data_IF_573949039592
#
_entry.id   IF_573949039592
#
_cell.length_a   1.000
_cell.length_b   1.000
_cell.length_c   1.000
_cell.angle_alpha   90.00
_cell.angle_beta   90.00
_cell.angle_gamma   90.00
#
_symmetry.space_group_name_H-M   'P 1'
#
loop_
_entity.id
_entity.type
_entity.pdbx_description
1 polymer ?
#
# COMPACT_ATOMS: atom_id res chain seq x y z
N UNK A 1 -30.60 17.52 4.99
CA UNK A 1 -31.80 18.41 5.42
C UNK A 1 -33.06 17.31 4.52
N UNK A 2 -34.58 17.42 4.88
CA UNK A 2 -35.30 16.75 4.65
C UNK A 2 -36.45 17.23 3.78
N UNK A 3 -36.39 17.54 2.75
CA UNK A 3 -37.03 17.90 1.55
C UNK A 3 -38.67 17.32 1.28
N UNK A 4 -38.78 15.91 1.74
CA UNK A 4 -39.80 15.08 1.52
C UNK A 4 -40.68 15.17 2.95
N UNK A 5 -40.50 15.88 3.66
CA UNK A 5 -41.48 15.91 5.49
C UNK A 5 -42.33 16.88 4.91
N UNK A 6 -43.55 16.49 5.73
CA UNK A 6 -44.86 18.22 5.52
C UNK A 6 -44.71 18.10 7.02
N UNK A 7 -44.75 19.49 7.46
CA UNK A 7 -43.77 20.35 6.84
C UNK A 7 -43.02 20.55 6.26
N UNK A 8 -41.60 20.82 5.60
CA UNK A 8 -40.73 20.70 5.21
C UNK A 8 -39.84 21.08 6.28
N UNK A 9 -38.75 20.66 6.76
CA UNK A 9 -37.80 20.91 7.48
C UNK A 9 -36.42 21.74 7.09
N UNK A 10 -36.91 22.73 7.46
CA UNK A 10 -35.23 23.46 7.19
C UNK A 10 -34.43 23.28 8.35
N UNK A 11 -32.75 23.33 8.26
CA UNK A 11 -31.86 23.14 9.43
C UNK A 11 -30.85 24.82 9.09
N UNK A 12 -30.62 25.49 9.56
CA UNK A 12 -30.02 27.43 9.60
C UNK A 12 -28.66 26.39 9.61
N UNK A 13 -27.95 26.24 8.86
CA UNK A 13 -26.49 26.18 9.38
C UNK A 13 -25.75 26.78 7.88
N UNK A 14 -24.16 26.88 8.82
CA UNK A 14 -23.09 27.36 7.24
C UNK A 14 -22.99 26.49 6.06
N UNK A 15 -23.52 26.70 5.24
CA UNK A 15 -23.45 25.99 3.59
C UNK A 15 -22.57 25.74 3.02
N UNK A 16 -21.02 26.68 3.27
CA UNK A 16 -19.83 26.51 2.84
C UNK A 16 -19.50 25.18 3.33
N UNK A 17 -19.17 25.65 5.20
CA UNK A 17 -18.85 24.73 5.74
C UNK A 17 -19.57 23.16 5.94
N UNK A 18 -20.80 22.70 5.82
CA UNK A 18 -21.43 21.60 4.99
C UNK A 18 -20.99 21.08 4.08
N UNK A 19 -21.03 21.50 3.04
CA UNK A 19 -20.40 20.91 1.42
C UNK A 19 -19.11 20.67 1.81
N UNK A 20 -18.22 21.16 2.55
CA UNK A 20 -16.59 21.09 2.44
C UNK A 20 -16.66 19.48 3.34
N UNK A 21 -17.37 19.09 4.25
CA UNK A 21 -17.45 18.12 5.80
C UNK A 21 -17.76 16.87 4.67
N UNK A 22 -18.81 17.31 4.10
CA UNK A 22 -19.71 16.60 2.98
C UNK A 22 -18.66 15.74 1.89
N UNK A 23 -17.76 16.74 1.55
CA UNK A 23 -16.57 16.36 0.62
C UNK A 23 -15.56 15.30 1.15
N UNK A 24 -15.27 15.76 2.16
CA UNK A 24 -14.46 15.51 2.55
C UNK A 24 -14.87 13.70 3.56
N UNK A 25 -16.08 13.81 4.06
CA UNK A 25 -16.56 12.52 4.66
C UNK A 25 -16.74 11.49 3.45
N UNK A 26 -17.51 12.26 2.14
CA UNK A 26 -17.43 11.02 0.90
C UNK A 26 -16.32 10.26 0.12
N UNK A 27 -15.27 11.64 0.53
CA UNK A 27 -13.74 11.37 0.00
C UNK A 27 -13.11 10.01 0.82
N UNK A 28 -13.42 10.30 2.15
CA UNK A 28 -12.92 8.89 3.21
C UNK A 28 -13.81 7.85 3.46
N UNK A 29 -15.20 8.38 2.59
CA UNK A 29 -16.00 6.97 2.81
C UNK A 29 -15.53 6.30 1.56
N UNK A 30 -15.63 6.76 0.62
CA UNK A 30 -15.11 6.11 -0.50
C UNK A 30 -13.73 5.33 -0.67
N UNK A 31 -12.81 5.86 0.20
CA UNK A 31 -11.53 5.12 0.44
C UNK A 31 -11.43 4.52 1.61
N UNK A 32 -12.41 4.77 2.10
CA UNK A 32 -13.14 3.31 3.51
C UNK A 32 -13.00 2.06 3.00
N UNK A 33 -13.91 2.57 1.60
CA UNK A 33 -14.45 1.11 0.93
C UNK A 33 -13.84 0.46 0.28
N UNK A 34 -13.62 -1.11 0.90
CA UNK A 34 -12.99 -2.43 -0.13
C UNK A 34 -13.93 -2.65 -0.66
N UNK A 35 -13.74 -2.60 -2.11
CA UNK A 35 -14.54 -2.67 -2.80
C UNK A 35 -13.72 -4.46 -3.80
N UNK A 36 -14.56 -5.67 -3.70
CA UNK A 36 -14.48 -6.78 -4.20
C UNK A 36 -14.31 -6.47 -5.83
N UNK A 37 -12.77 -7.00 -5.77
CA UNK A 37 -12.90 -7.26 -7.56
C UNK A 37 -13.28 -8.53 -7.61
N UNK A 38 -13.64 -9.17 -8.83
CA UNK A 38 -13.51 -10.27 -9.18
C UNK A 38 -12.74 -10.93 -10.12
N UNK A 39 -11.43 -11.46 -10.03
CA UNK A 39 -10.66 -12.11 -10.48
C UNK A 39 -10.80 -13.29 -11.24
N UNK A 40 -10.39 -13.38 -12.61
CA UNK A 40 -10.82 -14.34 -13.60
C UNK A 40 -9.80 -15.20 -13.57
N UNK A 41 -9.88 -16.64 -13.28
CA UNK A 41 -8.49 -17.76 -13.95
C UNK A 41 -9.02 -18.65 -14.64
N UNK A 42 -8.38 -18.80 -15.71
CA UNK A 42 -8.50 -19.63 -16.68
C UNK A 42 -7.54 -21.37 -16.80
N UNK A 43 -8.34 -22.58 -16.36
CA UNK A 43 -7.96 -24.01 -16.56
C UNK A 43 -8.00 -24.06 -18.18
N UNK A 44 -7.08 -24.84 -17.73
CA UNK A 44 -7.38 -25.96 -19.19
C UNK A 44 -7.76 -27.35 -18.83
N UNK A 45 -8.89 -28.51 -19.42
CA UNK A 45 -8.91 -29.24 -19.25
C UNK A 45 -7.59 -30.81 -18.97
N UNK A 46 -7.20 -30.46 -19.45
CA UNK A 46 -5.48 -31.42 -19.55
C UNK A 46 -4.49 -30.12 -19.13
N UNK A 47 -4.72 -29.77 -17.84
CA UNK A 47 -3.56 -29.24 -16.98
C UNK A 47 -2.67 -29.93 -16.25
N UNK A 48 -1.32 -29.75 -16.55
CA UNK A 48 0.07 -30.23 -16.35
C UNK A 48 -0.03 -30.14 -14.25
N UNK A 49 0.59 -31.01 -13.74
CA UNK A 49 0.37 -30.72 -11.94
C UNK A 49 1.22 -29.60 -11.45
N UNK A 50 2.49 -29.10 -12.31
CA UNK A 50 2.93 -28.03 -12.34
C UNK A 50 1.97 -26.53 -12.11
N UNK A 51 1.28 -26.75 -13.76
CA UNK A 51 0.39 -25.41 -13.68
C UNK A 51 -0.41 -25.30 -13.14
N UNK A 52 -0.77 -26.70 -12.45
CA UNK A 52 -2.14 -26.63 -11.69
C UNK A 52 -1.65 -25.69 -10.17
N UNK A 53 -0.24 -26.10 -9.86
CA UNK A 53 0.25 -25.54 -8.46
C UNK A 53 0.23 -24.56 -8.57
N UNK A 54 0.91 -24.05 -9.74
CA UNK A 54 1.09 -22.17 -9.69
C UNK A 54 -0.52 -21.67 -9.95
N UNK A 55 -1.59 -22.34 -10.65
CA UNK A 55 -3.06 -21.56 -10.63
C UNK A 55 -3.32 -21.77 -9.17
N UNK A 56 -3.36 -22.69 -8.52
CA UNK A 56 -4.04 -22.86 -7.22
C UNK A 56 -3.27 -21.89 -6.65
N UNK A 57 -2.06 -21.12 -6.50
CA UNK A 57 -1.26 -20.55 -6.02
C UNK A 57 -2.15 -19.09 -6.04
N UNK A 58 -2.38 -18.62 -7.61
CA UNK A 58 -2.77 -17.68 -7.78
C UNK A 58 -4.47 -17.36 -7.63
N UNK A 59 -5.16 -18.39 -7.45
CA UNK A 59 -6.55 -18.54 -6.26
C UNK A 59 -6.42 -18.33 -5.12
N UNK A 60 -5.59 -18.59 -3.95
CA UNK A 60 -5.21 -18.53 -2.76
C UNK A 60 -4.72 -17.38 -2.67
N UNK A 61 -3.85 -16.46 -3.49
CA UNK A 61 -3.48 -14.86 -3.27
C UNK A 61 -4.46 -14.13 -3.65
N UNK A 62 -5.52 -14.66 -4.61
CA UNK A 62 -6.59 -13.35 -5.12
C UNK A 62 -7.50 -13.89 -3.61
N UNK A 63 -8.00 -14.85 -2.99
CA UNK A 63 -8.69 -15.17 -2.01
C UNK A 63 -8.10 -14.55 -0.69
N UNK A 64 -6.84 -14.35 -0.21
CA UNK A 64 -6.36 -14.05 0.60
C UNK A 64 -6.39 -12.28 0.62
N UNK A 65 -6.26 -11.96 -0.61
CA UNK A 65 -6.27 -10.51 -0.96
C UNK A 65 -7.80 -9.88 -0.92
N UNK A 66 -9.08 -11.10 -0.39
CA UNK A 66 -10.06 -10.64 -0.45
C UNK A 66 -11.03 -10.51 -1.63
N UNK A 67 -10.51 -10.72 -2.84
CA UNK A 67 -11.27 -10.68 -3.83
C UNK A 67 -11.82 -12.05 -4.20
N UNK A 68 -12.71 -12.19 -5.48
CA UNK A 68 -13.57 -13.11 -5.61
C UNK A 68 -12.89 -13.44 -6.79
N UNK A 69 -12.97 -15.14 -6.58
CA UNK A 69 -12.18 -15.58 -7.51
C UNK A 69 -13.38 -16.70 -8.99
N UNK A 70 -13.13 -16.14 -10.15
CA UNK A 70 -14.21 -16.66 -11.03
C UNK A 70 -13.03 -17.57 -11.85
N UNK A 71 -13.10 -19.02 -11.63
CA UNK A 71 -12.86 -20.09 -12.36
C UNK A 71 -13.48 -20.58 -13.38
N UNK A 72 -12.60 -20.54 -14.59
CA UNK A 72 -13.45 -20.97 -16.17
C UNK A 72 -12.47 -21.76 -16.20
N UNK A 73 -12.50 -23.51 -16.69
CA UNK A 73 -12.70 -24.13 -18.03
C UNK A 73 -13.43 -23.99 -19.18
N UNK A 74 -12.23 -23.89 -20.36
CA UNK A 74 -12.79 -24.00 -21.45
C UNK A 74 -13.15 -25.68 -21.77
N UNK A 75 -13.77 -26.07 -22.38
CA UNK A 75 -14.23 -27.01 -23.16
C UNK A 75 -13.72 -27.01 -24.80
N UNK A 76 -13.07 -27.83 -25.12
CA UNK A 76 -12.31 -27.66 -27.02
C UNK A 76 -13.27 -28.97 -27.23
N UNK A 77 -13.83 -28.99 -28.62
CA UNK A 77 -14.31 -29.75 -29.32
C UNK A 77 -15.01 -31.22 -29.39
N UNK A 78 -14.35 -32.20 -28.72
CA UNK A 78 -14.70 -33.24 -28.36
C UNK A 78 -15.12 -33.16 -27.06
N UNK A 79 -14.54 -32.54 -26.49
CA UNK A 79 -14.60 -32.34 -24.67
C UNK A 79 -16.28 -31.63 -24.22
N UNK A 80 -16.52 -31.00 -25.46
CA UNK A 80 -18.54 -30.72 -24.87
C UNK A 80 -19.07 -31.15 -24.02
N UNK A 81 -19.13 -33.09 -24.95
CA UNK A 81 -20.07 -34.27 -24.53
C UNK A 81 -19.50 -34.74 -23.55
N UNK A 82 -18.18 -34.58 -22.81
CA UNK A 82 -18.14 -35.00 -21.61
C UNK A 82 -17.69 -33.99 -20.25
N UNK A 83 -18.39 -33.13 -19.89
CA UNK A 83 -18.49 -32.12 -18.69
C UNK A 83 -17.77 -32.91 -17.66
N UNK A 84 -17.80 -33.77 -17.43
CA UNK A 84 -17.45 -34.83 -15.62
C UNK A 84 -16.25 -34.50 -15.25
N UNK A 85 -14.66 -34.39 -16.53
CA UNK A 85 -13.61 -34.43 -16.12
C UNK A 85 -12.94 -32.90 -15.31
N UNK A 86 -13.84 -32.22 -16.18
CA UNK A 86 -13.96 -30.58 -15.69
C UNK A 86 -14.69 -30.41 -14.36
N UNK A 87 -15.58 -30.86 -14.54
CA UNK A 87 -16.61 -30.77 -12.69
C UNK A 87 -15.36 -31.05 -11.64
N UNK A 88 -15.04 -32.26 -12.24
CA UNK A 88 -14.25 -33.27 -11.05
C UNK A 88 -12.80 -32.27 -11.33
N UNK A 89 -12.03 -31.41 -11.58
CA UNK A 89 -11.16 -30.98 -11.66
C UNK A 89 -11.31 -30.01 -10.76
N UNK A 90 -12.56 -29.00 -10.80
CA UNK A 90 -13.07 -28.04 -10.30
C UNK A 90 -12.91 -28.34 -8.48
N UNK A 91 -13.75 -29.38 -8.28
CA UNK A 91 -14.22 -29.86 -7.18
C UNK A 91 -12.57 -30.20 -6.55
N UNK A 92 -11.81 -30.52 -6.87
CA UNK A 92 -10.56 -30.98 -6.41
C UNK A 92 -10.12 -29.65 -5.98
N UNK A 93 -9.68 -28.75 -6.81
CA UNK A 93 -9.49 -27.27 -6.68
C UNK A 93 -10.23 -26.79 -5.49
N UNK A 94 -11.48 -26.85 -5.21
CA UNK A 94 -12.29 -26.35 -4.19
C UNK A 94 -12.07 -26.68 -2.81
N UNK A 95 -11.38 -28.10 -2.86
CA UNK A 95 -11.03 -29.23 -1.53
C UNK A 95 -9.42 -28.47 -1.10
N UNK A 96 -8.70 -28.50 -2.33
CA UNK A 96 -7.55 -27.79 -1.85
C UNK A 96 -7.33 -26.21 -1.47
N UNK A 97 -8.45 -25.84 -1.70
CA UNK A 97 -8.46 -24.16 -1.50
C UNK A 97 -9.87 -23.57 0.05
N UNK A 98 -10.43 -24.70 0.27
CA UNK A 98 -10.91 -24.60 1.53
C UNK A 98 -10.44 -24.10 2.41
N UNK A 99 -9.43 -23.71 3.12
CA UNK A 99 -8.67 -23.45 4.18
C UNK A 99 -8.71 -21.31 3.63
N UNK A 100 -9.12 -21.12 2.46
CA UNK A 100 -8.71 -19.70 2.30
C UNK A 100 -9.87 -19.27 1.60
N UNK A 101 -11.17 -20.28 1.11
CA UNK A 101 -12.50 -19.87 0.51
C UNK A 101 -13.14 -20.20 0.64
N UNK A 102 -14.61 -20.20 0.33
CA UNK A 102 -15.74 -20.63 -0.23
C UNK A 102 -16.28 -20.98 -1.15
N UNK A 103 -17.08 -22.09 -1.65
CA UNK A 103 -17.61 -22.13 -2.96
C UNK A 103 -19.17 -21.27 -2.87
N UNK A 104 -19.05 -20.26 -3.90
CA UNK A 104 -20.37 -19.23 -3.99
C UNK A 104 -21.06 -20.13 -4.90
N UNK A 105 -21.00 -20.33 -5.91
CA UNK A 105 -21.27 -20.88 -7.30
C UNK A 105 -21.06 -22.19 -6.88
N UNK A 106 -21.17 -23.41 -6.98
CA UNK A 106 -20.51 -24.73 -7.70
C UNK A 106 -20.48 -24.60 -9.08
N UNK A 107 -19.47 -25.65 -9.31
CA UNK A 107 -19.32 -25.94 -10.88
C UNK A 107 -20.46 -25.68 -11.80
N UNK A 108 -20.70 -25.26 -12.68
CA UNK A 108 -21.89 -25.35 -13.63
C UNK A 108 -21.31 -25.30 -15.33
N UNK A 109 -22.07 -26.01 -15.84
CA UNK A 109 -20.95 -25.77 -17.27
C UNK A 109 -22.52 -24.83 -18.35
N UNK A 110 -21.52 -23.81 -18.62
CA UNK A 110 -22.25 -22.45 -19.27
C UNK A 110 -21.57 -23.04 -20.90
N UNK A 111 -22.55 -23.34 -21.25
CA UNK A 111 -21.91 -23.61 -22.99
C UNK A 111 -21.01 -24.21 -22.98
N UNK A 112 -19.94 -23.81 -23.52
CA UNK A 112 -18.56 -24.05 -23.97
C UNK A 112 -17.37 -24.19 -22.60
N UNK A 113 -17.98 -23.41 -21.42
CA UNK A 113 -17.31 -23.46 -20.26
C UNK A 113 -17.98 -23.82 -19.11
N UNK A 114 -16.56 -24.47 -19.04
CA UNK A 114 -17.33 -24.91 -16.72
C UNK A 114 -17.00 -23.79 -15.53
N UNK A 115 -18.05 -23.02 -15.15
CA UNK A 115 -17.37 -21.66 -14.57
C UNK A 115 -17.57 -22.33 -12.82
N UNK A 116 -17.06 -22.21 -11.98
CA UNK A 116 -17.21 -21.71 -10.28
C UNK A 116 -16.63 -20.28 -10.01
N UNK A 117 -17.42 -19.92 -8.65
CA UNK A 117 -16.71 -19.05 -8.46
C UNK A 117 -16.87 -18.94 -6.87
N UNK A 118 -15.39 -18.61 -6.42
CA UNK A 118 -15.23 -18.79 -4.73
C UNK A 118 -15.67 -17.37 -4.39
N UNK A 119 -15.62 -17.60 -3.01
CA UNK A 119 -15.55 -16.27 -2.63
C UNK A 119 -14.70 -16.21 -1.15
N UNK A 120 -13.80 -15.16 -0.74
CA UNK A 120 -12.92 -15.35 0.02
C UNK A 120 -13.33 -15.06 1.13
N UNK A 121 -12.57 -16.77 2.66
CA UNK A 121 -13.40 -17.03 3.96
C UNK A 121 -12.79 -15.17 4.34
N UNK A 122 -11.85 -14.69 4.46
CA UNK A 122 -11.93 -13.80 5.54
C UNK A 122 -12.37 -12.25 4.73
N UNK A 123 -12.55 -11.35 6.19
CA UNK A 123 -12.84 -9.90 5.67
C UNK A 123 -11.80 -9.11 4.47
N UNK A 124 -11.94 -8.35 4.18
CA UNK A 124 -10.92 -7.56 3.35
C UNK A 124 -10.02 -6.80 3.70
N UNK A 125 -10.53 -6.32 5.46
CA UNK A 125 -10.07 -5.62 6.38
C UNK A 125 -8.57 -5.82 6.21
N UNK A 126 -7.98 -6.57 6.76
CA UNK A 126 -6.48 -7.42 6.66
C UNK A 126 -5.79 -7.12 5.70
N UNK A 127 -6.10 -7.23 4.50
CA UNK A 127 -4.81 -6.51 3.49
C UNK A 127 -4.47 -5.51 3.10
N UNK A 128 -5.70 -4.56 3.04
CA UNK A 128 -5.33 -2.71 2.91
C UNK A 128 -4.52 -2.41 4.32
N UNK A 129 -5.16 -3.06 5.68
CA UNK A 129 -4.52 -2.33 6.49
C UNK A 129 -3.04 -2.87 6.97
N UNK A 130 -2.72 -4.26 6.41
CA UNK A 130 -1.47 -4.50 6.32
C UNK A 130 -0.30 -3.89 5.17
N UNK A 131 -1.07 -3.50 4.02
CA UNK A 131 -0.74 -2.97 3.01
C UNK A 131 -0.43 -1.12 3.73
N UNK A 132 -1.29 -0.89 3.99
CA UNK A 132 -1.55 0.58 4.51
C UNK A 132 -0.32 0.63 5.94
N UNK A 133 -0.12 -0.05 6.53
CA UNK A 133 0.83 -0.29 7.82
C UNK A 133 2.26 -0.43 7.26
N UNK A 134 2.31 -1.48 6.63
CA UNK A 134 3.80 -1.43 5.97
C UNK A 134 4.16 -0.25 4.50
N UNK A 135 3.11 0.42 4.32
CA UNK A 135 3.10 1.66 3.59
C UNK A 135 3.69 2.89 4.66
N UNK A 136 3.04 3.17 5.09
CA UNK A 136 3.37 3.98 6.62
C UNK A 136 5.19 3.80 7.30
N UNK A 137 5.16 2.58 7.62
CA UNK A 137 6.34 2.02 8.30
C UNK A 137 7.72 2.72 7.14
N UNK A 138 7.76 1.92 5.48
CA UNK A 138 8.03 2.55 5.03
C UNK A 138 8.53 4.46 4.62
N UNK A 139 7.54 5.26 5.04
CA UNK A 139 7.42 6.06 4.87
C UNK A 139 8.61 6.84 6.05
N UNK A 140 8.06 6.19 7.18
CA UNK A 140 8.49 6.93 8.28
C UNK A 140 9.97 6.57 8.50
N UNK A 141 10.77 5.07 8.04
CA UNK A 141 11.89 5.16 7.63
C UNK A 141 12.39 6.14 7.03
N UNK A 142 12.28 6.27 5.57
CA UNK A 142 12.51 7.16 4.85
C UNK A 142 12.87 8.59 5.15
N UNK A 143 11.72 8.97 6.35
CA UNK A 143 12.00 10.49 6.84
C UNK A 143 12.98 10.61 7.90
N UNK A 144 12.98 9.27 8.64
CA UNK A 144 14.15 8.77 9.65
C UNK A 144 15.55 9.10 9.13
N UNK A 145 15.77 8.27 7.89
CA UNK A 145 16.80 8.36 7.20
C UNK A 145 17.16 9.62 6.49
N UNK A 146 16.23 10.68 6.20
CA UNK A 146 16.42 11.34 5.47
C UNK A 146 16.48 12.49 6.88
N UNK A 147 16.66 12.59 7.59
CA UNK A 147 15.95 13.27 9.00
C UNK A 147 17.72 13.12 9.74
N UNK A 148 18.32 12.15 9.89
CA UNK A 148 19.54 11.44 10.38
C UNK A 148 20.60 11.71 9.60
N UNK A 149 20.73 12.18 8.29
CA UNK A 149 21.06 12.97 7.29
C UNK A 149 21.40 14.43 7.04
N UNK A 150 20.43 14.69 7.24
CA UNK A 150 20.02 16.24 7.68
C UNK A 150 21.03 17.01 9.22
N UNK A 151 20.83 16.47 9.87
CA UNK A 151 21.35 15.95 11.16
C UNK A 151 22.78 16.07 11.11
N UNK A 152 23.12 15.06 10.57
CA UNK A 152 24.55 14.45 10.48
C UNK A 152 25.64 16.21 9.62
N UNK A 153 25.04 16.45 8.61
CA UNK A 153 25.42 17.66 7.97
C UNK A 153 25.25 18.98 8.46
N UNK A 154 24.38 19.31 9.68
CA UNK A 154 24.45 20.03 10.46
C UNK A 154 25.36 20.13 11.48
N UNK A 155 25.79 18.65 12.13
CA UNK A 155 26.77 18.96 12.94
C UNK A 155 27.98 18.99 12.26
N UNK A 156 28.49 18.55 11.22
CA UNK A 156 29.62 18.83 10.53
C UNK A 156 29.62 19.96 9.58
N UNK A 157 28.67 21.00 9.79
CA UNK A 157 28.77 22.11 9.47
C UNK A 157 28.70 23.20 10.50
N UNK A 158 28.85 22.77 11.99
CA UNK A 158 28.78 23.65 12.94
C UNK A 158 29.96 23.33 13.55
N UNK A 159 30.57 22.06 13.36
CA UNK A 159 32.18 21.89 14.06
C UNK A 159 32.67 22.05 13.04
N UNK A 160 32.95 22.54 11.31
CA UNK A 160 33.68 23.49 10.89
C UNK A 160 33.73 24.66 10.75
N UNK A 161 32.22 25.12 11.29
CA UNK A 161 31.93 26.73 11.91
C UNK A 161 32.77 27.04 13.22
N UNK A 162 32.56 26.57 13.98
CA UNK A 162 33.62 26.11 15.23
C UNK A 162 34.86 26.00 15.02
N UNK A 163 35.30 25.06 14.29
CA UNK A 163 36.92 25.25 14.28
C UNK A 163 37.50 26.19 13.33
N UNK A 164 36.55 27.03 12.06
CA UNK A 164 37.26 28.26 11.79
C UNK A 164 36.70 29.98 12.20
N UNK A 165 35.36 29.55 13.63
CA UNK A 165 35.78 30.53 14.40
C UNK A 165 36.87 30.60 15.70
N UNK A 166 37.33 29.03 16.09
CA UNK A 166 38.73 29.12 16.89
C UNK A 166 40.01 29.57 16.66
N UNK A 167 39.97 29.10 14.68
CA UNK A 167 41.21 29.63 13.45
C UNK A 167 41.03 31.29 13.39
N UNK A 168 40.09 31.76 13.40
CA UNK A 168 40.07 33.58 13.46
C UNK A 168 40.43 33.73 14.91
N UNK A 169 39.99 33.54 15.76
CA UNK A 169 39.74 33.71 17.31
C UNK A 169 41.65 33.95 17.54
N UNK A 170 42.25 32.46 17.46
CA UNK A 170 44.25 32.70 17.13
C UNK A 170 44.67 33.30 16.08
N UNK A 171 44.14 34.23 15.25
CA UNK A 171 44.74 34.72 14.46
C UNK A 171 44.53 36.47 14.79
N UNK A 172 43.46 36.62 15.60
CA UNK A 172 43.53 38.00 16.09
C UNK A 172 44.52 38.21 17.57
N UNK A 173 44.45 37.04 18.27
CA UNK A 173 45.64 37.18 19.50
C UNK A 173 46.97 37.71 18.68
N UNK A 174 47.21 36.58 17.97
CA UNK A 174 49.16 36.86 17.10
C UNK A 174 48.88 38.22 16.51
N UNK A 175 47.96 38.58 16.04
CA UNK A 175 47.66 40.12 15.27
C UNK A 175 47.84 41.19 16.47
N UNK A 176 47.70 41.03 17.60
CA UNK A 176 47.55 41.35 18.69
C UNK A 176 48.77 41.19 19.50
N UNK A 177 49.58 40.17 19.68
CA UNK A 177 51.20 40.64 20.25
C UNK A 177 52.10 41.34 19.49
N UNK A 178 51.84 41.13 17.88
CA UNK A 178 52.55 41.44 16.92
C UNK A 178 52.63 43.13 17.04
N UNK A 179 51.85 43.92 17.76
CA UNK A 179 51.40 45.61 17.61
C UNK A 179 52.04 45.60 18.65
N UNK A 180 52.09 44.74 20.05
CA UNK A 180 52.63 45.31 21.41
C UNK A 180 53.96 45.23 21.22
N UNK A 181 55.10 44.53 20.57
CA UNK A 181 56.30 44.71 20.65
C UNK A 181 57.14 45.45 19.77
N UNK A 182 56.38 46.44 19.05
CA UNK A 182 56.51 47.44 18.52
C UNK A 182 56.89 49.33 19.08
N UNK A 183 56.73 49.14 20.43
CA UNK A 183 57.34 50.47 21.11
C UNK A 183 58.03 50.45 21.99
N UNK A 184 59.09 49.69 21.97
CA UNK A 184 60.41 50.36 22.92
C UNK A 184 62.03 49.83 22.26
N UNK A 185 62.03 50.90 21.24
CA UNK A 185 63.68 51.01 20.92
C UNK A 185 63.96 52.06 20.63
N UNK A 186 63.72 53.28 21.44
CA UNK A 186 64.56 54.94 21.50
C UNK A 186 65.23 54.69 22.76
N UNK A 187 66.78 54.59 22.81
CA UNK A 187 67.37 54.89 23.63
C UNK A 187 68.81 54.37 23.69
N UNK A 188 69.81 54.35 22.81
CA UNK A 188 71.24 54.32 23.75
C UNK A 188 72.65 54.57 22.35
N UNK A 189 73.21 55.34 22.60
CA UNK A 189 74.12 55.59 21.22
C UNK A 189 74.24 55.92 20.10
#
# INVERSE_FOLDING_TARGET
MAPNAKPPVAKLIDYGKFKYNEKIKAREARRNQSTAEIKEIRFRLKIDDHDFDVKKGHVTRFLNGGDKVKVTIMLRGREISRPIGGVELLQRLADDVEEYGTVESKPKQEGRNIIMTLAPKGKKVHTQSEQRRRGAESRAERQARQAARLAAKQESQAQAAADAQSAISQKTSDKKQTSKEGSNAEDEN
#
